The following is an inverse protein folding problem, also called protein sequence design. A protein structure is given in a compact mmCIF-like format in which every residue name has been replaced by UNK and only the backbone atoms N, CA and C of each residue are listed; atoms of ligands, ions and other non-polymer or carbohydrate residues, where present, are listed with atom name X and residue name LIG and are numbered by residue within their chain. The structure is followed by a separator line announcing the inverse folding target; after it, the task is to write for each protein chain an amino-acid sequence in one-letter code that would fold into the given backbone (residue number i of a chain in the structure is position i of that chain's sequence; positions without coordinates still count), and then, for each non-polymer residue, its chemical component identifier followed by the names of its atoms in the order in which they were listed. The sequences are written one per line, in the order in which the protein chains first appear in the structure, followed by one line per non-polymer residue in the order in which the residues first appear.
data_IF_906366477783
#
_entry.id   IF_906366477783
#
_cell.length_a   1.000
_cell.length_b   1.000
_cell.length_c   1.000
_cell.angle_alpha   90.00
_cell.angle_beta   90.00
_cell.angle_gamma   90.00
#
_symmetry.space_group_name_H-M   'P 1'
#
loop_
_entity.id
_entity.type
_entity.pdbx_description
1 polymer ?
#
# COMPACT_ATOMS: atom_id res chain seq x y z
N UNK A 1 -45.57 0.87 -6.64
CA UNK A 1 -44.28 -0.02 -7.06
C UNK A 1 -43.38 0.95 -7.29
N UNK A 2 -42.44 1.58 -5.93
CA UNK A 2 -41.15 2.01 -6.06
C UNK A 2 -40.11 1.27 -6.27
N UNK A 3 -40.02 2.25 -7.66
CA UNK A 3 -38.12 1.73 -7.80
C UNK A 3 -37.08 2.40 -7.19
N UNK A 4 -36.64 2.25 -6.07
CA UNK A 4 -35.88 3.05 -5.35
C UNK A 4 -34.66 2.52 -5.53
N UNK A 5 -33.38 2.65 -7.05
CA UNK A 5 -32.23 2.13 -7.85
C UNK A 5 -31.86 2.64 -5.88
N UNK A 6 -31.49 1.56 -5.56
CA UNK A 6 -29.83 1.83 -4.67
C UNK A 6 -28.73 2.42 -5.11
N UNK A 7 -28.37 3.79 -5.02
CA UNK A 7 -26.87 4.09 -5.15
C UNK A 7 -26.43 3.24 -4.49
N UNK A 8 -25.64 2.70 -5.93
CA UNK A 8 -24.25 1.80 -5.52
C UNK A 8 -22.99 2.35 -4.32
N UNK A 9 -23.58 2.40 -3.47
CA UNK A 9 -22.18 3.29 -2.50
C UNK A 9 -20.78 2.76 -3.09
N UNK A 10 -20.14 3.28 -3.80
CA UNK A 10 -18.90 2.71 -4.18
C UNK A 10 -17.89 2.64 -2.95
N UNK A 11 -17.69 1.00 -3.04
CA UNK A 11 -16.85 0.66 -1.64
C UNK A 11 -15.59 1.62 -1.93
N UNK A 12 -15.31 2.37 -0.94
CA UNK A 12 -14.00 3.33 -1.40
C UNK A 12 -12.93 2.90 -1.05
N UNK A 13 -12.60 1.76 -0.78
CA UNK A 13 -11.65 0.47 -1.03
C UNK A 13 -11.23 -0.13 -1.80
N UNK A 14 -11.91 0.47 -2.95
CA UNK A 14 -11.49 -0.21 -4.30
C UNK A 14 -10.50 -0.18 -4.93
N UNK A 15 -10.47 1.73 -4.62
CA UNK A 15 -9.56 2.49 -5.73
C UNK A 15 -8.53 2.54 -4.23
N UNK A 16 -6.99 2.36 -4.43
CA UNK A 16 -5.95 2.87 -3.92
C UNK A 16 -6.03 3.96 -3.24
N UNK A 17 -4.53 4.47 -3.17
CA UNK A 17 -4.37 5.92 -1.96
C UNK A 17 -4.26 7.06 -3.43
N UNK A 18 -4.92 8.08 -3.54
CA UNK A 18 -5.06 8.90 -4.37
C UNK A 18 -3.36 9.79 -4.87
N UNK A 19 -3.11 9.23 -5.87
CA UNK A 19 -1.57 9.46 -6.19
C UNK A 19 -1.53 10.68 -6.38
N UNK A 20 -2.15 11.48 -6.82
CA UNK A 20 -2.29 13.16 -7.17
C UNK A 20 -2.08 13.67 -5.88
N UNK A 21 -2.33 13.63 -4.56
CA UNK A 21 -2.57 13.77 -3.67
C UNK A 21 -2.47 12.89 -2.33
N UNK A 22 -1.21 12.75 -2.20
CA UNK A 22 -0.49 11.89 -0.61
C UNK A 22 0.03 12.95 0.36
N UNK A 23 -1.02 14.23 0.27
CA UNK A 23 -0.68 15.14 1.43
C UNK A 23 -1.30 14.67 2.64
N UNK A 24 -2.28 13.91 2.71
CA UNK A 24 -3.05 13.14 3.98
C UNK A 24 -2.93 11.70 3.64
N UNK A 25 -2.27 11.28 3.42
CA UNK A 25 -1.88 9.61 3.33
C UNK A 25 -0.66 9.14 2.96
N UNK A 26 -0.23 8.51 4.41
CA UNK A 26 0.52 7.31 4.48
C UNK A 26 0.65 6.19 3.95
N UNK A 27 1.70 6.15 3.24
CA UNK A 27 2.06 5.10 2.37
C UNK A 27 2.86 3.89 2.01
N UNK A 28 3.01 2.65 2.25
CA UNK A 28 4.04 1.78 2.11
C UNK A 28 3.85 0.86 1.31
N UNK A 29 5.15 0.35 0.80
CA UNK A 29 5.26 -0.81 -0.54
C UNK A 29 6.74 -1.82 0.11
N UNK A 30 6.04 -2.88 -0.06
CA UNK A 30 7.20 -3.94 0.06
C UNK A 30 6.54 -4.73 -1.34
N UNK A 31 7.90 -5.86 -1.29
CA UNK A 31 7.80 -6.94 -2.48
C UNK A 31 8.10 -8.55 -1.40
N UNK A 32 6.73 -8.94 -1.64
CA UNK A 32 6.80 -9.92 -0.84
C UNK A 32 6.91 -11.30 -1.70
N UNK A 33 8.00 -12.40 -1.20
CA UNK A 33 7.68 -13.93 -1.98
C UNK A 33 6.19 -14.49 -1.87
N UNK A 34 6.01 -14.82 -2.72
CA UNK A 34 4.14 -15.05 -2.62
C UNK A 34 4.02 -16.45 -1.67
N UNK A 35 4.88 -17.45 -1.31
CA UNK A 35 4.65 -17.96 -0.87
C UNK A 35 5.13 -17.73 0.90
N UNK A 36 5.29 -17.10 1.44
CA UNK A 36 5.86 -16.30 2.30
C UNK A 36 4.91 -15.33 3.22
N UNK A 37 4.21 -14.45 1.68
CA UNK A 37 2.72 -13.62 2.24
C UNK A 37 1.82 -14.05 2.55
N UNK A 38 1.59 -15.61 2.89
CA UNK A 38 0.42 -16.83 3.50
C UNK A 38 1.12 -17.00 4.96
N UNK A 39 2.59 -17.27 5.15
CA UNK A 39 2.76 -17.82 6.47
C UNK A 39 3.32 -16.48 7.74
N UNK A 40 3.22 -15.47 6.79
CA UNK A 40 4.58 -14.45 7.71
C UNK A 40 3.58 -12.83 7.76
N UNK A 41 1.81 -13.57 7.40
CA UNK A 41 1.18 -12.16 7.06
C UNK A 41 0.82 -11.60 8.48
N UNK A 42 1.13 -11.75 9.72
CA UNK A 42 0.90 -10.73 11.09
C UNK A 42 2.03 -9.77 10.68
N UNK A 43 3.62 -10.50 10.75
CA UNK A 43 4.87 -9.96 10.61
C UNK A 43 4.65 -8.96 9.60
N UNK A 44 4.01 -9.27 8.33
CA UNK A 44 4.08 -8.47 7.42
C UNK A 44 3.15 -7.21 8.10
N UNK A 45 2.45 -7.26 8.40
CA UNK A 45 0.97 -6.21 8.57
C UNK A 45 1.82 -5.04 10.34
N UNK A 46 2.50 -6.07 10.78
CA UNK A 46 3.25 -5.28 11.75
C UNK A 46 4.12 -4.20 11.25
N UNK A 47 5.13 -5.26 10.31
CA UNK A 47 6.06 -4.01 9.60
C UNK A 47 5.51 -2.58 8.61
N UNK A 48 4.74 -3.29 8.18
CA UNK A 48 3.61 -1.69 7.29
C UNK A 48 3.09 -1.13 8.55
N UNK A 49 2.77 -1.05 9.61
CA UNK A 49 2.45 -0.24 10.59
C UNK A 49 3.00 0.35 11.44
N UNK A 50 4.20 -0.01 11.49
CA UNK A 50 5.67 0.44 12.09
C UNK A 50 5.88 2.04 11.13
N UNK A 51 5.77 0.91 9.82
CA UNK A 51 6.76 1.78 8.61
C UNK A 51 5.95 3.48 8.07
N UNK A 52 4.28 2.96 8.17
CA UNK A 52 3.57 4.43 8.38
C UNK A 52 3.36 5.20 9.46
N UNK A 53 3.57 4.90 10.73
CA UNK A 53 3.86 5.46 11.75
C UNK A 53 5.14 6.06 11.62
N UNK A 54 6.31 5.64 11.62
CA UNK A 54 7.61 6.17 11.18
C UNK A 54 7.37 7.29 10.12
N UNK A 55 6.43 6.94 9.15
CA UNK A 55 6.38 7.85 8.31
C UNK A 55 5.68 9.44 8.44
N UNK A 56 4.63 8.83 9.47
CA UNK A 56 3.60 10.14 9.86
C UNK A 56 4.38 10.81 10.61
N UNK A 57 5.16 10.37 11.31
CA UNK A 57 6.17 11.19 12.71
C UNK A 57 6.92 11.47 11.76
N UNK A 58 7.50 11.60 11.10
CA UNK A 58 8.91 12.05 10.15
C UNK A 58 7.84 13.33 9.56
N UNK A 59 6.84 13.33 9.29
CA UNK A 59 5.83 14.25 8.46
C UNK A 59 4.62 15.28 9.20
N UNK A 60 5.08 14.95 10.72
CA UNK A 60 4.46 15.81 12.08
C UNK A 60 3.12 15.38 11.67
N UNK A 61 2.72 14.35 11.50
CA UNK A 61 1.36 14.06 11.01
C UNK A 61 0.97 12.37 12.02
N UNK A 62 -0.09 12.25 12.34
CA UNK A 62 -0.78 11.62 12.94
C UNK A 62 -1.46 10.41 12.19
N UNK A 63 -1.54 8.76 12.10
CA UNK A 63 -2.13 7.62 11.21
C UNK A 63 -3.75 8.21 11.89
N UNK A 64 -4.65 7.93 10.92
CA UNK A 64 -6.22 7.66 11.69
C UNK A 64 -6.69 6.75 10.80
N UNK A 65 -8.08 6.26 11.20
CA UNK A 65 -8.82 5.20 10.24
C UNK A 65 -8.22 4.16 10.67
N UNK A 66 -8.81 3.02 9.65
CA UNK A 66 -7.76 1.73 9.39
C UNK A 66 -6.86 1.60 8.63
N UNK A 67 -6.04 1.35 8.52
CA UNK A 67 -4.83 0.40 7.56
C UNK A 67 -5.36 -0.45 6.77
N UNK A 68 -5.44 0.18 5.27
CA UNK A 68 -5.93 -0.86 4.50
C UNK A 68 -4.64 -1.35 3.47
N UNK A 69 -4.71 -2.85 3.19
CA UNK A 69 -3.46 -3.56 2.42
C UNK A 69 -4.31 -4.21 1.07
N UNK A 70 -3.66 -4.13 0.12
CA UNK A 70 -3.74 -4.41 -0.92
C UNK A 70 -2.31 -5.43 -1.99
N UNK A 71 -3.30 -5.50 -2.91
CA UNK A 71 -1.83 -5.88 -4.31
C UNK A 71 -2.12 -5.31 -5.21
N UNK A 72 -1.32 -4.26 -5.67
CA UNK A 72 -1.59 -3.03 -6.62
C UNK A 72 -0.77 -3.76 -7.76
N UNK A 73 -1.38 -3.76 -8.85
CA UNK A 73 -0.39 -4.09 -10.23
C UNK A 73 0.73 -2.95 -10.18
N UNK A 74 1.99 -3.55 -10.76
CA UNK A 74 2.94 -2.31 -11.00
C UNK A 74 2.69 -1.33 -12.23
N UNK A 75 1.79 -1.81 -13.01
CA UNK A 75 1.96 -1.15 -13.92
C UNK A 75 0.89 -0.47 -14.32
N UNK A 76 -0.18 0.01 -13.68
CA UNK A 76 -1.02 0.70 -12.90
C UNK A 76 -0.78 1.50 -12.11
N UNK A 77 0.43 1.66 -11.83
CA UNK A 77 1.25 2.94 -10.46
C UNK A 77 1.56 3.95 -11.50
N UNK A 78 1.68 5.22 -10.96
CA UNK A 78 2.51 6.11 -11.53
C UNK A 78 4.08 6.04 -12.03
N UNK A 79 4.42 6.90 -12.68
CA UNK A 79 5.85 6.40 -13.39
C UNK A 79 6.86 6.71 -12.15
N UNK A 80 6.81 7.77 -11.39
CA UNK A 80 7.68 7.89 -10.37
C UNK A 80 7.97 6.83 -8.99
N UNK A 81 6.51 6.36 -8.96
CA UNK A 81 6.14 5.50 -7.72
C UNK A 81 6.35 4.25 -8.05
N UNK A 82 6.13 3.86 -8.96
CA UNK A 82 6.84 2.29 -10.12
C UNK A 82 8.44 2.41 -9.72
N UNK A 83 9.20 3.77 -10.21
CA UNK A 83 10.71 3.56 -10.56
C UNK A 83 11.58 3.37 -8.85
N UNK A 84 10.43 3.76 -8.36
CA UNK A 84 10.89 4.26 -6.58
C UNK A 84 11.31 2.50 -6.24
N UNK A 85 9.62 2.26 -6.35
CA UNK A 85 9.27 0.61 -5.97
C UNK A 85 10.40 -0.42 -6.80
N UNK A 86 10.66 -0.37 -8.00
CA UNK A 86 11.63 -1.18 -8.64
C UNK A 86 12.97 -0.84 -8.15
N UNK A 87 13.50 0.46 -7.67
CA UNK A 87 14.47 0.43 -7.02
C UNK A 87 14.90 -0.33 -6.16
N UNK A 88 13.66 -0.12 -5.00
CA UNK A 88 13.73 -0.93 -4.11
C UNK A 88 13.91 -2.24 -3.64
N UNK A 89 13.11 -3.01 -4.99
CA UNK A 89 12.90 -4.23 -5.26
C UNK A 89 14.63 -4.67 -5.81
N UNK A 90 15.21 -3.91 -6.45
CA UNK A 90 16.88 -4.15 -6.97
C UNK A 90 17.77 -4.01 -5.83
N UNK A 91 17.58 -3.27 -5.14
CA UNK A 91 18.30 -3.25 -3.54
C UNK A 91 17.97 -4.39 -2.81
N UNK A 92 16.65 -4.80 -2.35
CA UNK A 92 16.46 -5.97 -1.62
C UNK A 92 17.01 -7.82 -2.00
N UNK A 93 16.76 -7.34 -3.29
CA UNK A 93 16.73 -9.05 -4.27
C UNK A 93 17.91 -8.79 -5.26
N UNK A 94 19.40 -9.06 -4.86
CA UNK A 94 20.47 -9.22 -5.96
C UNK A 94 20.04 -10.87 -6.44
N UNK A 95 19.17 -11.45 -6.68
CA UNK A 95 19.03 -12.58 -7.02
C UNK A 95 17.74 -12.83 -8.12
N UNK A 96 18.43 -12.54 -9.25
CA UNK A 96 17.05 -12.19 -10.02
C UNK A 96 16.08 -13.18 -10.50
N UNK A 97 16.74 -14.76 -10.27
CA UNK A 97 15.56 -15.61 -10.50
C UNK A 97 14.50 -15.81 -9.76
N UNK A 98 14.75 -15.07 -8.44
CA UNK A 98 13.70 -14.75 -7.47
C UNK A 98 11.97 -13.99 -8.06
N UNK A 99 12.43 -13.04 -8.70
CA UNK A 99 11.58 -12.32 -9.47
C UNK A 99 10.39 -12.66 -9.65
N UNK A 100 10.04 -13.64 -10.48
CA UNK A 100 8.83 -14.46 -10.94
C UNK A 100 8.08 -14.79 -9.87
N UNK A 101 8.35 -14.97 -8.59
CA UNK A 101 7.29 -15.06 -7.33
C UNK A 101 7.42 -14.16 -6.67
N UNK A 102 7.76 -12.40 -6.65
CA UNK A 102 7.22 -11.97 -5.92
C UNK A 102 5.77 -11.39 -6.59
N UNK A 103 5.26 -10.62 -5.11
CA UNK A 103 3.71 -10.17 -5.13
C UNK A 103 4.09 -8.83 -4.44
N UNK A 104 3.94 -7.69 -4.80
CA UNK A 104 3.69 -5.91 -4.75
C UNK A 104 2.56 -6.18 -3.94
N UNK A 105 2.67 -5.41 -2.31
CA UNK A 105 2.06 -5.65 -1.43
C UNK A 105 1.99 -4.09 -1.10
N UNK A 106 1.27 -3.34 -0.94
CA UNK A 106 0.80 -1.85 -0.71
C UNK A 106 -0.18 -1.70 0.74
N UNK A 107 0.80 -1.27 1.89
CA UNK A 107 -0.61 -0.45 2.61
C UNK A 107 -0.42 1.02 2.56
N UNK A 108 -1.66 1.26 3.22
CA UNK A 108 -1.96 2.88 2.97
C UNK A 108 -2.56 3.37 4.41
N UNK A 109 -2.88 4.44 5.03
CA UNK A 109 -3.81 4.80 5.75
C UNK A 109 -3.38 6.52 5.40
N UNK A 110 -5.09 6.98 6.11
CA UNK A 110 -4.94 8.41 6.29
C UNK A 110 -4.29 8.95 7.41
N UNK A 111 -3.59 10.65 7.08
CA UNK A 111 -3.14 11.15 8.11
C UNK A 111 -3.80 12.45 8.50
N UNK A 112 -3.63 12.69 9.43
CA UNK A 112 -3.91 13.89 9.97
C UNK A 112 -2.47 15.06 10.83
N UNK A 113 -2.93 16.01 10.63
CA UNK A 113 -1.76 17.12 11.28
C UNK A 113 -1.77 16.80 13.00
N UNK A 114 -1.13 16.46 13.39
CA UNK A 114 -0.17 16.38 15.30
C UNK A 114 -0.79 17.67 15.67
#
# INVERSE_FOLDING_TARGET
MGNERGSAVADPTASGPDYNDLSDTAVAYRWVPRDEGRENRPAILAEFATGLEEYAAEQGARLVGAMTVDFPRLRDLPKDVRRSILRTMWLQERRWWRWGDLVLVRAWQHTEPA
#
